data_IF_174737629102
#
_entry.id   IF_174737629102
#
_cell.length_a   1.000
_cell.length_b   1.000
_cell.length_c   1.000
_cell.angle_alpha   90.00
_cell.angle_beta   90.00
_cell.angle_gamma   90.00
#
_symmetry.space_group_name_H-M   'P 1'
#
loop_
_entity.id
_entity.type
_entity.pdbx_description
1 polymer ?
#
# COMPACT_ATOMS: atom_id res chain seq x y z
N UNK A 1 -12.71 5.69 7.85
CA UNK A 1 -13.26 4.20 6.70
C UNK A 1 -11.41 3.85 6.41
N UNK A 2 -11.21 2.40 6.30
CA UNK A 2 -9.99 2.36 5.86
C UNK A 2 -9.78 2.63 4.14
N UNK A 3 -9.02 3.16 3.89
CA UNK A 3 -9.14 3.15 2.34
C UNK A 3 -8.48 2.30 1.71
N UNK A 4 -7.84 0.71 2.10
CA UNK A 4 -7.10 -0.38 2.01
C UNK A 4 -8.77 -1.38 1.26
N UNK A 5 -9.45 -0.85 1.92
CA UNK A 5 -11.35 -1.45 2.08
C UNK A 5 -11.36 -0.91 0.52
N UNK A 6 -10.97 -0.12 -0.95
CA UNK A 6 -11.01 0.58 -2.36
C UNK A 6 -10.33 -0.39 -3.02
N UNK A 7 -9.37 -1.35 -2.39
CA UNK A 7 -8.33 -1.84 -3.34
C UNK A 7 -9.25 -3.00 -3.93
N UNK A 8 -8.94 -3.21 -5.33
CA UNK A 8 -9.90 -4.45 -5.79
C UNK A 8 -8.90 -5.84 -5.76
N UNK A 9 -7.49 -5.63 -5.53
CA UNK A 9 -6.66 -6.35 -5.27
C UNK A 9 -6.91 -7.62 -3.62
N UNK A 10 -7.97 -6.21 -2.39
CA UNK A 10 -8.14 -7.05 -1.49
C UNK A 10 -9.31 -7.23 -1.09
N UNK A 11 -9.73 -8.68 -0.77
CA UNK A 11 -11.47 -8.60 -0.02
C UNK A 11 -11.77 -7.53 1.02
N UNK A 12 -12.33 -6.16 0.26
CA UNK A 12 -13.18 -5.20 1.64
C UNK A 12 -13.73 -5.74 3.14
N UNK A 13 -14.34 -6.86 2.45
CA UNK A 13 -15.31 -7.41 3.50
C UNK A 13 -14.80 -7.82 4.48
N UNK A 14 -13.69 -8.42 4.35
CA UNK A 14 -12.67 -9.45 5.45
C UNK A 14 -11.25 -7.93 5.68
N UNK A 15 -11.37 -6.82 5.64
CA UNK A 15 -10.31 -5.97 5.91
C UNK A 15 -10.72 -5.38 7.29
N UNK A 16 -9.87 -5.53 8.20
CA UNK A 16 -10.01 -5.05 9.29
C UNK A 16 -8.93 -4.72 10.04
N UNK A 17 -9.16 -3.46 11.18
CA UNK A 17 -7.59 -2.95 11.94
C UNK A 17 -7.91 -4.07 12.93
N UNK A 18 -6.47 -4.24 13.09
CA UNK A 18 -5.89 -5.28 14.18
C UNK A 18 -5.60 -4.69 15.43
N UNK A 19 -4.77 -3.49 15.63
CA UNK A 19 -4.16 -2.79 16.69
C UNK A 19 -4.15 -1.24 16.19
N UNK A 20 -4.15 -0.62 16.88
CA UNK A 20 -3.65 1.03 16.91
C UNK A 20 -3.40 1.36 18.21
N UNK A 21 -2.26 1.68 18.58
CA UNK A 21 -1.61 2.43 19.80
C UNK A 21 -0.94 3.52 19.53
N UNK A 22 -0.40 4.13 20.49
CA UNK A 22 0.19 6.05 20.43
C UNK A 22 1.28 5.05 20.70
N UNK A 23 2.58 6.15 19.95
CA UNK A 23 3.90 5.78 19.83
C UNK A 23 4.72 6.59 20.03
N UNK A 24 6.02 7.04 20.49
CA UNK A 24 6.53 7.89 20.06
C UNK A 24 7.02 8.32 18.56
N UNK A 25 7.38 9.10 18.08
CA UNK A 25 7.37 9.37 16.57
C UNK A 25 9.36 9.14 16.27
N UNK A 26 8.92 7.91 15.40
CA UNK A 26 10.64 7.56 15.26
C UNK A 26 11.94 8.29 14.70
N UNK A 27 11.11 9.14 13.54
CA UNK A 27 11.59 10.79 12.52
C UNK A 27 12.61 11.72 13.45
N UNK A 28 13.85 11.21 13.01
CA UNK A 28 14.51 12.13 13.32
C UNK A 28 14.94 13.17 12.67
N UNK A 29 14.85 14.99 13.11
CA UNK A 29 15.09 15.91 13.09
C UNK A 29 16.53 16.07 12.65
N UNK A 30 17.15 16.77 11.28
CA UNK A 30 18.42 16.60 10.70
C UNK A 30 18.59 18.27 10.24
N UNK A 31 19.48 19.27 10.88
CA UNK A 31 19.70 20.45 10.45
C UNK A 31 20.42 20.26 9.42
N UNK A 32 20.64 21.43 8.46
CA UNK A 32 21.11 21.29 6.69
C UNK A 32 22.99 21.95 7.79
N UNK A 33 24.05 21.03 7.01
CA UNK A 33 25.59 21.78 7.69
C UNK A 33 25.67 23.33 7.61
N UNK A 34 26.26 24.06 7.99
CA UNK A 34 26.30 25.03 8.93
C UNK A 34 25.00 26.58 9.25
N UNK A 35 23.92 25.59 8.96
CA UNK A 35 22.63 26.51 9.62
C UNK A 35 22.49 25.71 11.22
N UNK A 36 22.22 26.94 12.14
CA UNK A 36 21.56 26.76 14.02
C UNK A 36 19.69 26.82 13.69
N UNK A 37 19.00 26.00 14.45
CA UNK A 37 18.02 26.33 14.91
C UNK A 37 17.84 27.18 16.12
N UNK A 38 17.69 28.11 15.84
CA UNK A 38 17.38 29.28 17.52
C UNK A 38 16.41 28.53 17.87
N UNK A 39 16.49 28.75 19.50
CA UNK A 39 15.28 27.63 20.25
C UNK A 39 15.20 26.18 20.41
N UNK A 40 16.56 25.82 19.55
CA UNK A 40 16.69 23.67 19.35
C UNK A 40 15.66 23.37 18.02
N UNK A 41 15.56 21.67 17.87
CA UNK A 41 14.71 21.31 17.40
C UNK A 41 13.30 20.91 18.12
N UNK A 42 12.22 21.05 17.51
CA UNK A 42 10.98 20.72 18.44
C UNK A 42 10.30 19.75 18.30
N UNK A 43 10.05 19.21 19.90
CA UNK A 43 9.49 18.15 19.64
C UNK A 43 8.53 17.56 19.11
N UNK A 44 8.65 16.34 18.47
CA UNK A 44 7.68 15.61 17.21
C UNK A 44 6.51 15.31 18.25
N UNK A 45 5.37 15.56 17.74
CA UNK A 45 4.15 14.56 18.44
C UNK A 45 4.25 13.45 18.32
N UNK A 46 3.27 12.73 18.92
CA UNK A 46 3.08 11.17 18.72
C UNK A 46 2.52 10.55 17.95
N UNK A 47 2.96 9.52 17.32
CA UNK A 47 2.45 9.22 15.81
C UNK A 47 1.16 7.93 16.30
N UNK A 48 0.43 6.91 15.80
CA UNK A 48 -0.48 6.36 15.68
C UNK A 48 0.12 4.84 15.08
N UNK A 49 0.71 3.71 15.88
CA UNK A 49 1.29 2.93 14.87
C UNK A 49 -0.15 2.04 14.70
N UNK A 50 -0.45 1.65 13.86
CA UNK A 50 -1.41 0.26 13.70
C UNK A 50 -1.25 -0.47 12.53
N UNK A 51 -1.76 -1.84 12.99
CA UNK A 51 -1.92 -3.14 11.89
C UNK A 51 -3.17 -3.17 11.48
N UNK A 52 -3.35 -3.43 9.65
CA UNK A 52 -4.23 -3.67 8.79
C UNK A 52 -4.33 -5.27 8.88
N UNK A 53 -5.41 -5.90 8.99
CA UNK A 53 -5.42 -7.25 8.37
C UNK A 53 -6.60 -7.36 6.94
N UNK A 54 -6.08 -8.08 6.04
CA UNK A 54 -6.96 -8.16 4.73
C UNK A 54 -6.58 -9.51 4.25
N UNK A 55 -7.39 -10.32 3.41
CA UNK A 55 -7.30 -11.59 2.49
C UNK A 55 -7.25 -10.84 1.12
N UNK A 56 -6.27 -11.48 0.45
CA UNK A 56 -6.64 -11.42 -1.25
C UNK A 56 -7.86 -11.92 -1.79
N UNK A 57 -8.38 -10.44 -2.94
CA UNK A 57 -9.25 -10.95 -3.55
C UNK A 57 -9.49 -11.89 -4.66
N UNK A 58 -11.07 -12.34 -4.71
CA UNK A 58 -10.99 -13.49 -5.51
C UNK A 58 -11.02 -13.25 -7.41
N UNK A 59 -10.59 -11.82 -7.35
CA UNK A 59 -10.90 -11.27 -8.54
C UNK A 59 -9.49 -12.09 -9.62
N UNK A 60 -9.51 -12.71 -10.87
CA UNK A 60 -8.87 -13.02 -11.69
C UNK A 60 -8.14 -12.45 -12.11
N UNK A 61 -6.36 -12.92 -12.50
CA UNK A 61 -5.58 -12.13 -12.93
C UNK A 61 -5.75 -10.95 -14.29
N UNK A 62 -7.26 -11.93 -14.93
CA UNK A 62 -7.89 -11.34 -15.96
C UNK A 62 -8.40 -10.12 -15.66
N UNK A 63 -9.43 -10.05 -14.41
CA UNK A 63 -10.49 -8.93 -13.80
C UNK A 63 -9.56 -8.00 -13.53
N UNK A 64 -8.07 -8.22 -12.99
CA UNK A 64 -7.42 -7.33 -12.83
C UNK A 64 -6.47 -6.44 -13.70
N UNK A 65 -6.57 -6.96 -14.74
CA UNK A 65 -5.69 -6.56 -15.96
C UNK A 65 -5.98 -4.97 -16.16
N UNK A 66 -6.87 -4.79 -16.50
CA UNK A 66 -7.19 -2.63 -16.24
C UNK A 66 -6.76 -2.12 -15.54
N UNK A 67 -6.40 -2.84 -14.52
CA UNK A 67 -6.09 -1.88 -13.02
C UNK A 67 -4.46 -2.03 -13.37
N UNK A 68 -3.77 -3.31 -13.60
CA UNK A 68 -2.69 -3.27 -13.74
C UNK A 68 -2.30 -2.63 -14.94
N UNK A 69 -2.90 -2.10 -16.08
CA UNK A 69 -2.60 -1.37 -17.30
C UNK A 69 -2.83 0.24 -16.84
N UNK A 70 -3.62 0.84 -15.78
CA UNK A 70 -3.44 1.39 -15.03
C UNK A 70 -2.50 1.94 -14.32
N UNK A 71 -1.85 0.91 -13.75
CA UNK A 71 -1.04 1.43 -12.49
C UNK A 71 0.94 0.98 -13.13
N UNK A 72 0.77 1.08 -14.48
CA UNK A 72 2.01 1.19 -15.35
C UNK A 72 2.77 -0.28 -15.22
N UNK A 73 2.09 -1.22 -14.88
CA UNK A 73 2.67 -2.62 -14.86
C UNK A 73 2.66 -3.37 -16.21
N UNK A 74 2.83 -2.73 -17.17
CA UNK A 74 3.03 -2.94 -18.29
C UNK A 74 3.88 -4.41 -18.69
N UNK A 75 4.67 -5.04 -17.98
CA UNK A 75 5.46 -6.05 -18.35
C UNK A 75 4.41 -7.31 -17.64
N UNK A 76 4.15 -7.41 -16.82
CA UNK A 76 3.21 -8.56 -15.83
C UNK A 76 1.54 -8.36 -16.87
N UNK A 77 0.95 -7.34 -17.75
CA UNK A 77 -0.10 -7.87 -18.05
C UNK A 77 0.38 -8.29 -19.83
N UNK A 78 1.50 -7.58 -20.34
CA UNK A 78 1.65 -8.56 -21.43
C UNK A 78 1.89 -10.26 -20.91
N UNK A 79 2.28 -10.86 -19.84
CA UNK A 79 2.57 -11.89 -19.66
C UNK A 79 1.29 -12.74 -19.14
N UNK A 80 0.48 -11.94 -18.49
CA UNK A 80 -1.06 -12.71 -18.22
C UNK A 80 -1.79 -12.66 -19.64
N UNK A 81 -1.45 -11.89 -20.80
CA UNK A 81 -2.23 -11.93 -21.89
C UNK A 81 -1.89 -12.96 -22.51
N UNK A 82 -0.58 -13.46 -22.78
CA UNK A 82 0.48 -14.07 -22.98
C UNK A 82 0.07 -15.71 -22.66
N UNK A 83 -0.41 -15.61 -21.58
CA UNK A 83 -0.68 -17.21 -20.96
C UNK A 83 -1.52 -17.71 -21.16
N UNK A 84 -2.63 -16.53 -21.35
CA UNK A 84 -4.28 -16.63 -22.01
C UNK A 84 -4.19 -16.72 -23.09
N UNK A 85 -3.68 -16.47 -23.87
CA UNK A 85 -3.57 -16.87 -25.05
C UNK A 85 -3.20 -18.26 -25.36
N UNK A 86 -2.16 -18.74 -24.48
CA UNK A 86 -1.38 -20.00 -24.88
C UNK A 86 -2.47 -21.18 -23.47
N UNK A 87 -3.43 -20.36 -23.45
CA UNK A 87 -4.77 -21.14 -22.39
C UNK A 87 -4.18 -22.30 -21.25
N UNK A 88 -2.75 -21.22 -20.19
CA UNK A 88 -2.76 -21.45 -19.04
C UNK A 88 -3.56 -20.81 -18.45
N UNK A 89 -3.56 -19.87 -18.44
CA UNK A 89 -4.68 -18.82 -17.56
C UNK A 89 -5.71 -19.18 -18.35
N UNK A 90 -7.33 -18.86 -17.69
CA UNK A 90 -8.60 -18.93 -17.97
C UNK A 90 -9.22 -17.75 -17.81
N UNK A 91 -9.88 -17.13 -18.25
CA UNK A 91 -10.63 -16.35 -17.74
C UNK A 91 -11.65 -16.37 -16.37
#
# INVERSE_FOLDING_TARGET
MLLVNQSPFFNGSTTRLVSARLQDNPTRLVVADGSSVPGGLPDLQPIVQFSIETRLSSATASELLPLLKANDALGLVNRIETLTEQGVIRP
#
